data_IF_705559527951
#
_entry.id   IF_705559527951
#
_cell.length_a   1.000
_cell.length_b   1.000
_cell.length_c   1.000
_cell.angle_alpha   90.00
_cell.angle_beta   90.00
_cell.angle_gamma   90.00
#
_symmetry.space_group_name_H-M   'P 1'
#
loop_
_entity.id
_entity.type
_entity.pdbx_description
1 polymer ?
#
# COMPACT_ATOMS: atom_id res chain seq x y z
N UNK A 1 -8.93 20.09 -14.92
CA UNK A 1 -9.84 19.59 -13.58
C UNK A 1 -9.91 18.10 -13.30
N UNK A 2 -9.32 17.13 -14.17
CA UNK A 2 -9.09 15.88 -13.52
C UNK A 2 -7.99 15.58 -13.06
N UNK A 3 -6.88 16.21 -13.95
CA UNK A 3 -5.38 16.27 -13.24
C UNK A 3 -5.26 16.67 -12.06
N UNK A 4 -6.01 17.73 -11.70
CA UNK A 4 -5.78 18.69 -10.37
C UNK A 4 -6.49 17.68 -9.28
N UNK A 5 -7.34 16.97 -9.61
CA UNK A 5 -8.25 16.47 -8.85
C UNK A 5 -7.40 14.97 -8.39
N UNK A 6 -6.99 14.70 -9.07
CA UNK A 6 -5.60 13.23 -8.99
C UNK A 6 -4.68 13.67 -8.19
N UNK A 7 -3.57 14.86 -8.04
CA UNK A 7 -3.31 15.54 -7.05
C UNK A 7 -3.07 15.41 -6.21
N UNK A 8 -4.97 16.49 -5.82
CA UNK A 8 -5.23 16.11 -4.05
C UNK A 8 -5.41 15.17 -4.04
N UNK A 9 -5.95 13.87 -3.93
CA UNK A 9 -6.02 12.44 -3.81
C UNK A 9 -4.62 12.11 -3.04
N UNK A 10 -3.09 12.11 -4.34
CA UNK A 10 -2.04 11.64 -4.11
C UNK A 10 -1.88 12.51 -2.38
N UNK A 11 -1.91 13.66 -2.20
CA UNK A 11 -1.66 13.86 -1.15
C UNK A 11 -2.08 13.65 -0.56
N UNK A 12 -3.05 13.31 -0.27
CA UNK A 12 -4.65 12.90 0.97
C UNK A 12 -3.72 11.64 1.17
N UNK A 13 -3.21 10.64 -0.06
CA UNK A 13 -2.99 8.99 0.56
C UNK A 13 -1.35 9.36 0.93
N UNK A 14 -0.61 10.27 0.52
CA UNK A 14 0.67 9.86 1.32
C UNK A 14 0.93 10.64 2.78
N UNK A 15 -0.05 11.72 3.00
CA UNK A 15 -0.40 12.36 4.36
C UNK A 15 -0.59 10.94 5.28
N UNK A 16 -1.90 10.12 5.00
CA UNK A 16 -2.36 8.86 5.75
C UNK A 16 -0.88 7.93 6.10
N UNK A 17 -0.57 7.75 4.64
CA UNK A 17 0.98 6.97 5.28
C UNK A 17 1.68 6.90 5.88
N UNK A 18 2.00 8.45 5.84
CA UNK A 18 3.27 8.80 6.67
C UNK A 18 2.45 8.92 7.71
N UNK A 19 1.39 8.95 8.37
CA UNK A 19 0.91 8.63 9.85
C UNK A 19 0.58 7.27 10.02
N UNK A 20 0.56 6.00 9.47
CA UNK A 20 0.51 4.95 9.66
C UNK A 20 1.78 4.20 10.16
N UNK A 21 1.87 3.79 11.75
CA UNK A 21 2.71 2.90 11.95
C UNK A 21 2.43 1.74 12.68
N UNK A 22 2.14 0.56 12.15
CA UNK A 22 1.96 -0.25 12.68
C UNK A 22 2.52 -1.39 12.17
N UNK A 23 3.11 -2.76 12.84
CA UNK A 23 4.02 -4.37 12.34
C UNK A 23 2.73 -4.79 11.29
N UNK A 24 1.65 -4.51 10.57
CA UNK A 24 0.90 -5.34 10.00
C UNK A 24 0.09 -4.27 8.95
N UNK A 25 0.76 -2.83 8.58
CA UNK A 25 0.76 -1.84 7.66
C UNK A 25 1.94 -1.67 6.84
N UNK A 26 1.55 -1.90 5.89
CA UNK A 26 2.92 -1.76 4.74
C UNK A 26 3.07 -0.12 4.85
N UNK A 27 4.56 0.32 5.13
CA UNK A 27 5.05 1.66 5.91
C UNK A 27 5.20 2.25 4.81
N UNK A 28 4.95 3.51 4.39
CA UNK A 28 5.82 4.56 3.66
C UNK A 28 7.08 4.93 4.02
N UNK A 29 8.26 4.84 3.90
CA UNK A 29 9.33 5.10 4.46
C UNK A 29 9.17 6.53 3.31
N UNK A 30 9.28 6.44 2.28
CA UNK A 30 10.10 7.82 1.62
C UNK A 30 9.23 8.08 0.67
N UNK A 31 9.15 9.24 -0.23
CA UNK A 31 8.61 10.28 -1.20
C UNK A 31 9.12 10.98 -2.22
N UNK A 32 9.37 11.20 -3.31
CA UNK A 32 10.01 11.83 -4.36
C UNK A 32 9.45 12.15 -5.20
N UNK A 33 8.94 13.45 -5.60
CA UNK A 33 7.99 14.33 -6.55
C UNK A 33 8.68 14.73 -7.57
N UNK A 34 8.81 14.64 -8.89
CA UNK A 34 9.24 15.34 -9.85
C UNK A 34 8.20 16.01 -10.74
N UNK A 35 8.73 16.80 -11.83
CA UNK A 35 7.66 17.70 -12.68
C UNK A 35 6.97 17.14 -13.45
N UNK A 36 6.87 15.53 -13.48
CA UNK A 36 6.27 14.28 -14.35
C UNK A 36 5.42 13.11 -13.52
N UNK A 37 5.97 12.68 -12.40
CA UNK A 37 6.04 11.90 -12.19
C UNK A 37 6.14 11.46 -10.07
N UNK A 38 5.42 10.63 -9.54
CA UNK A 38 5.83 10.29 -8.48
C UNK A 38 5.89 9.23 -7.47
N UNK A 39 6.91 9.28 -6.81
CA UNK A 39 7.11 7.97 -6.44
C UNK A 39 7.01 7.89 -4.62
N UNK A 40 6.39 6.80 -4.54
CA UNK A 40 6.38 6.71 -3.14
C UNK A 40 6.80 4.81 -2.79
N UNK A 41 7.98 4.97 -1.38
CA UNK A 41 8.17 4.53 -1.25
C UNK A 41 8.12 3.32 0.01
N UNK A 42 7.73 2.22 -0.30
CA UNK A 42 6.71 1.24 0.73
C UNK A 42 7.86 -0.14 1.08
N UNK A 43 7.34 -0.49 2.24
CA UNK A 43 8.08 -1.82 2.14
C UNK A 43 8.29 -2.72 1.35
N UNK A 44 8.90 -3.63 0.82
CA UNK A 44 9.33 -4.92 -0.13
C UNK A 44 8.32 -5.70 0.74
N UNK A 45 7.07 -6.67 0.35
CA UNK A 45 6.59 -7.15 0.57
C UNK A 45 6.59 -8.56 -0.45
N UNK A 46 7.21 -10.09 -0.24
CA UNK A 46 7.26 -10.79 -1.03
C UNK A 46 6.74 -12.15 -0.75
N UNK A 47 5.29 -11.80 -0.07
CA UNK A 47 4.44 -12.82 0.33
C UNK A 47 3.19 -12.70 -0.78
N UNK A 48 3.13 -11.97 -2.05
CA UNK A 48 2.49 -11.91 -2.74
C UNK A 48 0.35 -11.62 -1.81
N UNK A 49 -0.80 -12.04 -3.00
CA UNK A 49 -1.83 -11.68 -1.92
C UNK A 49 -2.53 -12.62 -1.33
N UNK A 50 -2.92 -12.14 0.14
CA UNK A 50 -3.64 -13.22 1.41
C UNK A 50 -4.93 -14.14 0.34
N UNK A 51 -5.57 -13.14 -0.31
CA UNK A 51 -6.20 -14.41 -1.01
C UNK A 51 -6.12 -15.08 -2.14
N UNK A 52 -5.05 -15.08 -3.16
CA UNK A 52 -4.08 -15.80 -3.80
C UNK A 52 -3.90 -17.30 -2.92
N UNK A 53 -2.88 -16.83 -1.62
CA UNK A 53 -2.49 -17.80 -0.91
C UNK A 53 -3.86 -18.84 -0.11
N UNK A 54 -4.72 -18.15 0.21
CA UNK A 54 -5.83 -18.39 0.65
C UNK A 54 -6.79 -19.55 -0.63
N UNK A 55 -6.49 -19.43 -1.78
CA UNK A 55 -7.11 -19.89 -2.60
C UNK A 55 -6.35 -21.09 -3.55
N UNK A 56 -5.01 -20.86 -2.99
CA UNK A 56 -4.17 -22.13 -3.12
C UNK A 56 -4.11 -23.05 -2.25
N UNK A 57 -4.45 -22.73 -1.11
CA UNK A 57 -4.42 -23.59 0.21
C UNK A 57 -5.79 -24.18 0.00
N UNK A 58 -6.01 -25.50 -0.30
CA UNK A 58 -7.55 -26.46 -0.64
C UNK A 58 -7.71 -26.57 1.05
N UNK A 59 -7.16 -26.35 1.76
CA UNK A 59 -8.08 -26.20 3.46
C UNK A 59 -7.36 -24.88 4.42
N UNK A 60 -8.34 -23.85 4.64
CA UNK A 60 -7.89 -23.27 5.68
C UNK A 60 -8.79 -23.11 6.62
N UNK A 61 -8.64 -23.08 8.14
CA UNK A 61 -9.36 -23.79 8.92
C UNK A 61 -9.52 -22.24 9.72
N UNK A 62 -10.49 -22.20 10.90
CA UNK A 62 -10.61 -21.11 11.64
C UNK A 62 -9.89 -20.92 12.65
N UNK A 63 -9.08 -21.74 12.88
CA UNK A 63 -7.52 -21.25 13.50
C UNK A 63 -6.86 -20.56 13.00
N UNK A 64 -6.40 -20.58 11.76
CA UNK A 64 -5.70 -20.20 11.32
C UNK A 64 -5.89 -18.96 10.64
N UNK A 65 -7.10 -18.21 10.59
CA UNK A 65 -7.47 -16.61 10.76
C UNK A 65 -7.50 -16.19 11.80
#
# INVERSE_FOLDING_TARGET
MIELYNLQKLEKEEKICRMLRHTNIVQLHETISEETHHYLIFDLITGGELFDEIVAREYYSETDA
#
